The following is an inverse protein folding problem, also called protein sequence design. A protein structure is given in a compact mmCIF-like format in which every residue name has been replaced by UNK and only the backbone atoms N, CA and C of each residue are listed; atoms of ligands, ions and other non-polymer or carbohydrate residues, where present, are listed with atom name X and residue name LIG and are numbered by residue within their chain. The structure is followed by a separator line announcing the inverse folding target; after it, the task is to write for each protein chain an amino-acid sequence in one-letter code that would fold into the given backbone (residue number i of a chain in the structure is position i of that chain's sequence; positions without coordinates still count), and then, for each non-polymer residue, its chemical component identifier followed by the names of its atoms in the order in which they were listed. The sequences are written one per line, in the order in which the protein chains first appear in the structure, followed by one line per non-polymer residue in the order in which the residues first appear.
data_IF_924735125379
#
_entry.id   IF_924735125379
#
_cell.length_a   1.000
_cell.length_b   1.000
_cell.length_c   1.000
_cell.angle_alpha   90.00
_cell.angle_beta   90.00
_cell.angle_gamma   90.00
#
_symmetry.space_group_name_H-M   'P 1'
#
loop_
_entity.id
_entity.type
_entity.pdbx_description
1 polymer ?
#
# COMPACT_ATOMS: atom_id res chain seq x y z
N UNK A 1 -4.73 25.87 -32.64
CA UNK A 1 -4.45 26.61 -31.57
C UNK A 1 -5.28 26.19 -30.25
N UNK A 2 -4.63 25.17 -29.23
CA UNK A 2 -5.73 24.81 -27.75
C UNK A 2 -6.16 23.88 -28.09
N UNK A 3 -5.66 22.41 -28.25
CA UNK A 3 -6.23 21.18 -27.72
C UNK A 3 -4.97 20.24 -27.10
N UNK A 4 -4.32 21.00 -25.93
CA UNK A 4 -3.29 20.24 -25.21
C UNK A 4 -3.95 19.82 -23.68
N UNK A 5 -3.91 19.13 -23.17
CA UNK A 5 -4.85 18.78 -21.90
C UNK A 5 -6.01 17.90 -21.86
N UNK A 6 -6.37 16.59 -22.73
CA UNK A 6 -7.30 15.91 -22.42
C UNK A 6 -7.02 15.69 -20.80
N UNK A 7 -8.29 15.74 -20.24
CA UNK A 7 -8.25 15.10 -19.16
C UNK A 7 -9.19 13.76 -19.36
N UNK A 8 -7.93 13.36 -18.30
CA UNK A 8 -8.43 11.47 -18.23
C UNK A 8 -9.69 11.38 -17.71
N UNK A 9 -10.72 10.60 -18.59
CA UNK A 9 -11.86 10.10 -18.91
C UNK A 9 -11.79 9.57 -17.39
N UNK A 10 -12.97 9.71 -16.34
CA UNK A 10 -12.84 9.37 -14.80
C UNK A 10 -12.95 8.02 -14.83
N UNK A 11 -13.44 7.25 -15.95
CA UNK A 11 -14.00 5.37 -15.78
C UNK A 11 -12.01 5.29 -16.56
N UNK A 12 -11.40 5.56 -17.42
CA UNK A 12 -9.98 5.48 -17.81
C UNK A 12 -9.00 5.27 -16.50
N UNK A 13 -9.24 6.63 -15.63
CA UNK A 13 -8.60 6.72 -14.16
C UNK A 13 -8.67 5.40 -13.16
N UNK A 14 -9.80 5.23 -13.24
CA UNK A 14 -10.29 3.83 -12.43
C UNK A 14 -9.95 2.41 -13.09
N UNK A 15 -9.57 2.46 -14.70
CA UNK A 15 -9.71 1.14 -15.10
C UNK A 15 -7.67 0.76 -15.03
N UNK A 16 -7.37 2.57 -15.40
CA UNK A 16 -6.04 2.41 -14.27
C UNK A 16 -5.43 1.75 -13.46
N UNK A 17 -6.11 1.52 -12.41
CA UNK A 17 -5.84 1.46 -11.03
C UNK A 17 -5.42 -0.34 -11.00
N UNK A 18 -4.42 -1.02 -10.59
CA UNK A 18 -4.60 -2.15 -10.57
C UNK A 18 -3.73 -2.51 -8.80
N UNK A 19 -4.30 -3.83 -8.47
CA UNK A 19 -3.33 -4.08 -7.33
C UNK A 19 -2.74 -4.88 -7.06
N UNK A 20 -1.80 -5.53 -8.54
CA UNK A 20 -1.09 -6.44 -8.37
C UNK A 20 -0.66 -5.95 -10.06
N UNK A 21 0.34 -5.17 -9.82
CA UNK A 21 1.34 -4.95 -10.75
C UNK A 21 2.03 -6.15 -11.46
N UNK A 22 2.30 -5.72 -12.20
CA UNK A 22 3.11 -6.77 -13.87
C UNK A 22 4.37 -6.07 -13.71
N UNK A 23 5.92 -6.77 -13.74
CA UNK A 23 6.51 -6.43 -14.69
C UNK A 23 6.85 -5.16 -15.62
N UNK A 24 5.97 -5.47 -16.69
CA UNK A 24 5.86 -4.35 -17.57
C UNK A 24 4.97 -3.09 -18.04
N UNK A 25 4.49 -3.21 -16.17
CA UNK A 25 3.25 -2.16 -16.39
C UNK A 25 4.59 -0.47 -15.67
N UNK A 26 3.69 0.14 -16.28
CA UNK A 26 4.45 1.95 -15.62
C UNK A 26 4.07 2.36 -14.68
N UNK A 27 4.43 2.01 -13.63
CA UNK A 27 3.72 2.65 -12.09
C UNK A 27 3.88 4.09 -11.84
N UNK A 28 3.11 4.79 -11.91
CA UNK A 28 2.87 6.09 -11.74
C UNK A 28 2.86 6.71 -10.26
N UNK A 29 1.94 5.89 -9.52
CA UNK A 29 1.91 6.08 -8.22
C UNK A 29 0.71 4.98 -7.27
N UNK A 30 1.79 5.39 -5.95
CA UNK A 30 0.94 4.40 -5.30
C UNK A 30 -0.16 4.51 -4.72
N UNK A 31 -1.42 4.02 -3.87
CA UNK A 31 -2.19 4.65 -3.29
C UNK A 31 -2.86 3.50 -2.23
N UNK A 32 -3.28 4.05 -0.61
CA UNK A 32 -3.85 3.55 -0.07
C UNK A 32 -5.07 3.12 0.34
N UNK A 33 -5.95 1.80 0.03
CA UNK A 33 -7.11 1.63 -0.03
C UNK A 33 -7.38 0.65 1.28
N UNK A 34 -8.54 0.89 1.83
CA UNK A 34 -9.17 -0.22 3.00
C UNK A 34 -10.36 -1.24 2.69
N UNK A 35 -10.09 -2.10 2.45
CA UNK A 35 -11.68 -3.07 1.97
C UNK A 35 -11.03 -4.66 2.92
N UNK A 36 -12.42 -5.61 3.01
CA UNK A 36 -12.60 -6.34 3.63
C UNK A 36 -11.18 -7.49 3.21
N UNK A 37 -10.40 -8.21 4.05
CA UNK A 37 -9.09 -8.97 3.38
C UNK A 37 -9.37 -9.87 2.53
N UNK A 38 -10.51 -10.66 2.31
CA UNK A 38 -11.16 -11.20 0.95
C UNK A 38 -11.30 -10.73 -0.41
N UNK A 39 -11.61 -8.79 0.13
CA UNK A 39 -11.82 -8.66 -1.69
C UNK A 39 -10.18 -8.54 -2.14
N UNK A 40 -9.41 -8.38 -1.62
CA UNK A 40 -7.59 -7.61 -1.76
C UNK A 40 -7.55 -9.40 -2.16
N UNK A 41 -7.33 -10.44 -2.08
CA UNK A 41 -7.43 -12.22 -2.43
C UNK A 41 -5.84 -11.42 -3.58
N UNK A 42 -5.90 -10.71 -4.73
CA UNK A 42 -5.39 -10.35 -5.76
C UNK A 42 -4.35 -9.41 -5.61
N UNK A 43 -3.87 -8.60 -4.23
CA UNK A 43 -3.46 -7.93 -4.20
C UNK A 43 -2.51 -8.25 -3.81
N UNK A 44 -1.28 -7.37 -4.31
CA UNK A 44 0.20 -7.88 -3.77
C UNK A 44 1.01 -7.28 -2.61
N UNK A 45 0.59 -6.22 -2.50
CA UNK A 45 0.25 -5.36 -1.21
C UNK A 45 -0.57 -5.24 -0.14
N UNK A 46 -0.38 -6.26 0.66
CA UNK A 46 -1.73 -6.06 1.47
C UNK A 46 -1.16 -6.52 2.74
N UNK A 47 -2.23 -5.93 3.64
CA UNK A 47 -1.94 -6.85 5.42
C UNK A 47 -3.60 -6.30 6.18
N UNK A 48 -3.19 -7.44 7.18
CA UNK A 48 -4.83 -7.35 8.05
C UNK A 48 -4.45 -6.89 9.16
N UNK A 49 -5.20 -6.14 9.16
CA UNK A 49 -5.30 -5.39 10.51
C UNK A 49 -6.30 -5.84 11.07
N UNK A 50 -5.97 -5.89 13.02
CA UNK A 50 -6.88 -6.98 13.42
C UNK A 50 -6.81 -5.80 15.21
N UNK A 51 -7.90 -5.34 15.97
CA UNK A 51 -7.72 -4.94 17.24
C UNK A 51 -6.56 -5.44 17.69
N UNK A 52 -5.75 -4.92 18.81
CA UNK A 52 -4.77 -5.66 19.71
C UNK A 52 -3.81 -3.92 20.19
N UNK A 53 -2.50 -4.63 20.71
CA UNK A 53 -2.14 -3.83 21.37
C UNK A 53 -1.03 -2.40 20.81
N UNK A 54 -0.89 -2.86 19.33
CA UNK A 54 0.38 -2.16 18.76
C UNK A 54 -0.73 -0.80 18.83
N UNK A 55 0.37 0.77 19.20
CA UNK A 55 0.13 1.72 18.37
C UNK A 55 -0.49 1.87 17.02
N UNK A 56 -1.31 2.74 16.35
CA UNK A 56 -1.94 2.52 15.12
C UNK A 56 -0.43 3.17 14.24
N UNK A 57 0.26 4.17 14.45
CA UNK A 57 1.14 4.71 13.46
C UNK A 57 2.55 3.50 13.53
N UNK A 58 2.98 3.03 15.09
CA UNK A 58 3.71 1.57 14.61
C UNK A 58 3.01 0.79 13.69
N UNK A 59 1.67 0.51 13.86
CA UNK A 59 1.66 -0.72 13.07
C UNK A 59 1.63 -0.25 11.45
N UNK A 60 1.13 1.01 10.87
CA UNK A 60 1.96 1.79 9.99
C UNK A 60 3.19 1.44 9.24
N UNK A 61 3.72 1.89 10.04
CA UNK A 61 5.41 2.25 10.00
C UNK A 61 5.73 0.71 9.24
N UNK A 62 5.35 -0.50 10.57
CA UNK A 62 5.41 -1.84 10.34
C UNK A 62 5.03 -2.88 8.81
N UNK A 63 3.99 -2.30 8.55
CA UNK A 63 3.22 -2.41 7.41
C UNK A 63 3.70 -2.17 6.23
N UNK A 64 4.55 -0.99 6.57
CA UNK A 64 4.90 0.30 4.81
C UNK A 64 6.08 -0.74 4.81
N UNK A 65 7.15 -1.00 5.51
CA UNK A 65 8.49 -1.46 5.85
C UNK A 65 8.40 -2.93 5.41
N UNK A 66 6.97 -3.69 5.98
CA UNK A 66 7.14 -5.20 5.74
C UNK A 66 7.22 -5.02 3.78
N UNK A 67 6.30 -4.19 2.59
CA UNK A 67 5.97 -4.03 1.72
C UNK A 67 7.53 -3.58 1.00
N UNK A 68 8.34 -3.04 1.68
CA UNK A 68 9.51 -2.53 0.87
C UNK A 68 10.67 -3.67 1.16
N UNK A 69 10.25 -4.30 1.88
CA UNK A 69 11.61 -5.73 2.53
C UNK A 69 11.05 -6.81 1.73
N UNK A 70 9.51 -6.89 1.11
CA UNK A 70 9.72 -8.19 0.38
C UNK A 70 10.61 -8.00 -0.59
N UNK A 71 10.51 -9.35 -0.79
CA UNK A 71 11.56 -9.82 -2.16
C UNK A 71 11.13 -9.60 -3.58
N UNK A 72 9.56 -9.54 -3.54
CA UNK A 72 8.88 -9.00 -5.24
C UNK A 72 9.12 -8.13 -5.03
N UNK A 73 9.21 -7.13 -4.21
CA UNK A 73 8.80 -5.57 -4.66
C UNK A 73 9.89 -5.38 -5.00
N UNK A 74 9.80 -4.62 -6.70
CA UNK A 74 10.82 -3.77 -7.30
C UNK A 74 11.40 -2.86 -6.93
N UNK A 75 12.77 -1.96 -7.65
CA UNK A 75 12.98 -0.95 -6.96
C UNK A 75 11.74 0.23 -7.24
N UNK A 76 11.26 0.02 -8.73
CA UNK A 76 10.12 1.37 -9.03
C UNK A 76 8.99 0.93 -8.01
N UNK A 77 8.36 -0.09 -7.59
CA UNK A 77 7.09 -0.12 -5.90
C UNK A 77 7.76 0.27 -5.26
N UNK A 78 9.10 0.49 -4.79
CA UNK A 78 10.08 0.29 -3.10
C UNK A 78 10.15 2.16 -3.20
N UNK A 79 10.48 2.75 -4.08
CA UNK A 79 10.57 4.29 -4.84
C UNK A 79 9.24 4.69 -4.48
N UNK A 80 8.31 4.32 -5.24
CA UNK A 80 6.66 4.62 -5.05
C UNK A 80 6.22 4.71 -3.74
N UNK A 81 6.12 3.04 -2.47
CA UNK A 81 5.81 3.77 -1.49
C UNK A 81 6.84 4.18 -0.14
N UNK A 82 8.12 4.57 -0.69
CA UNK A 82 8.45 5.61 0.52
C UNK A 82 7.94 7.23 -0.29
N UNK A 83 7.74 7.14 -1.24
CA UNK A 83 7.54 8.44 -2.04
C UNK A 83 5.93 9.04 -1.21
N UNK A 84 4.99 7.88 -1.50
CA UNK A 84 3.47 8.37 -1.32
C UNK A 84 2.93 7.47 0.01
N UNK A 85 3.72 6.50 0.69
CA UNK A 85 3.18 6.24 2.05
C UNK A 85 4.08 6.68 3.19
N UNK A 86 5.24 6.52 3.01
CA UNK A 86 5.91 7.12 3.86
C UNK A 86 5.81 8.59 4.57
N UNK A 87 5.98 9.34 3.44
CA UNK A 87 5.48 10.89 3.89
C UNK A 87 4.73 10.77 4.60
N UNK A 88 3.21 10.22 4.12
CA UNK A 88 1.87 10.15 4.81
C UNK A 88 1.43 9.57 5.79
N UNK A 89 2.71 8.88 6.21
CA UNK A 89 2.39 7.72 7.68
C UNK A 89 1.33 8.79 8.95
N UNK A 90 0.96 9.91 8.97
CA UNK A 90 0.38 10.65 9.64
C UNK A 90 -1.20 10.58 9.50
N UNK A 91 -1.39 10.34 8.11
CA UNK A 91 -2.77 10.58 7.26
C UNK A 91 -2.83 9.14 7.25
N UNK A 92 -2.00 7.87 7.15
CA UNK A 92 -2.87 6.55 6.72
C UNK A 92 -3.25 6.52 8.46
N UNK A 93 -2.08 6.63 9.57
CA UNK A 93 -2.51 6.32 10.80
C UNK A 93 -3.87 6.74 10.98
N UNK A 94 -3.74 7.89 11.45
CA UNK A 94 -5.50 8.79 11.60
C UNK A 94 -6.59 8.17 10.96
N UNK A 95 -6.30 7.30 10.50
CA UNK A 95 -8.16 6.49 9.52
C UNK A 95 -8.32 5.19 10.27
N UNK A 96 -7.29 4.74 11.26
CA UNK A 96 -7.04 3.59 11.84
C UNK A 96 -7.44 3.26 13.40
N UNK A 97 -7.77 2.58 13.57
CA UNK A 97 -8.16 2.09 14.95
C UNK A 97 -7.06 2.26 16.32
N UNK A 98 -7.30 2.95 17.15
CA UNK A 98 -6.30 3.24 18.54
C UNK A 98 -5.19 2.76 18.27
N UNK A 99 -5.77 1.16 18.62
CA UNK A 99 -4.53 0.06 18.68
C UNK A 99 -4.99 -0.96 18.00
N UNK A 100 -3.72 -1.41 16.95
CA UNK A 100 -4.07 -2.68 16.19
C UNK A 100 -2.63 -3.58 16.19
N UNK A 101 -2.98 -4.70 15.63
CA UNK A 101 -2.31 -5.62 15.76
C UNK A 101 -1.98 -5.97 13.87
N UNK A 102 -0.92 -6.25 13.31
CA UNK A 102 -0.70 -6.44 11.86
C UNK A 102 -0.72 -8.20 11.92
N UNK A 103 -1.70 -8.81 11.07
CA UNK A 103 -1.29 -9.96 10.55
C UNK A 103 -1.46 -10.28 9.05
N UNK A 104 -0.39 -11.03 8.56
CA UNK A 104 -0.02 -11.52 7.21
C UNK A 104 0.83 -12.82 7.34
N UNK A 105 1.11 -13.77 6.36
CA UNK A 105 1.17 -15.26 6.21
C UNK A 105 2.70 -15.22 6.46
N UNK A 106 3.29 -13.80 6.67
CA UNK A 106 5.19 -13.88 6.39
C UNK A 106 5.74 -12.98 7.14
N UNK A 107 4.75 -12.31 8.61
CA UNK A 107 5.24 -11.03 9.27
C UNK A 107 5.75 -11.63 10.29
N UNK A 108 5.41 -13.06 10.87
CA UNK A 108 6.58 -13.76 12.32
C UNK A 108 8.31 -14.02 11.37
N UNK A 109 8.18 -14.32 10.01
CA UNK A 109 9.99 -13.70 9.90
C UNK A 109 10.68 -12.63 9.44
N UNK A 110 9.46 -11.71 10.21
CA UNK A 110 10.61 -10.01 10.12
C UNK A 110 11.13 -10.08 11.75
N UNK A 111 10.35 -10.33 12.32
CA UNK A 111 10.79 -10.24 13.90
C UNK A 111 12.18 -10.83 14.44
N UNK A 112 12.87 -11.55 13.93
CA UNK A 112 14.24 -12.04 13.68
C UNK A 112 14.82 -10.80 13.35
N UNK A 113 15.81 -10.07 14.65
CA UNK A 113 16.97 -9.48 14.11
C UNK A 113 17.28 -9.51 15.58
#
# INVERSE_FOLDING_TARGET
MNRILTFWDEIEVIDSLTGNPLEEDELLFCLTVCAPYSTLQNYKHKVKMIPGTTKRGQAVKTGIEMFVRDKTTTQREKDLIKANLTTKEQDISRNLPGKVKLSAPNLMKMKKK
#
